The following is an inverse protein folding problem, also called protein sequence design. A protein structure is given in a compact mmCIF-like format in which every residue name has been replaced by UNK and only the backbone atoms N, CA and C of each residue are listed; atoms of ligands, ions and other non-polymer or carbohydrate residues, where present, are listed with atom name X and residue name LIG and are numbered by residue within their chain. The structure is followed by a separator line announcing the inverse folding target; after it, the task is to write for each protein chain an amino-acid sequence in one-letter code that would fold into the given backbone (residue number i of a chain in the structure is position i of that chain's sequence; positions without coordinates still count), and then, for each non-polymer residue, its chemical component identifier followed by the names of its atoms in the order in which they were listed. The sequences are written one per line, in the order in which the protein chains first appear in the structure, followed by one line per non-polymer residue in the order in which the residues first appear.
data_IF_001638976365
#
_entry.id   IF_001638976365
#
_cell.length_a   1.000
_cell.length_b   1.000
_cell.length_c   1.000
_cell.angle_alpha   90.00
_cell.angle_beta   90.00
_cell.angle_gamma   90.00
#
_symmetry.space_group_name_H-M   'P 1'
#
loop_
_entity.id
_entity.type
_entity.pdbx_description
1 polymer ?
#
# COMPACT_ATOMS: atom_id res chain seq x y z
N UNK A 1 -29.65 -33.77 -41.08
CA UNK A 1 -30.35 -35.16 -41.34
C UNK A 1 -29.59 -35.69 -42.81
N UNK A 2 -28.91 -37.02 -42.06
CA UNK A 2 -28.92 -37.94 -43.94
C UNK A 2 -27.74 -36.89 -44.70
N UNK A 3 -27.08 -37.79 -45.83
CA UNK A 3 -26.14 -38.97 -45.55
C UNK A 3 -25.66 -39.11 -46.74
N UNK A 4 -24.05 -39.69 -46.42
CA UNK A 4 -23.74 -41.11 -47.05
C UNK A 4 -23.50 -41.12 -48.46
N UNK A 5 -22.93 -42.16 -48.84
CA UNK A 5 -22.31 -43.12 -49.76
C UNK A 5 -20.93 -42.42 -50.51
N UNK A 6 -20.37 -43.11 -51.18
CA UNK A 6 -19.63 -44.24 -51.10
C UNK A 6 -18.58 -44.62 -51.63
N UNK A 7 -17.67 -45.50 -51.56
CA UNK A 7 -16.78 -46.55 -51.95
C UNK A 7 -15.88 -46.54 -53.78
N UNK A 8 -15.14 -46.59 -53.72
CA UNK A 8 -14.52 -47.33 -54.66
C UNK A 8 -13.22 -47.82 -54.67
N UNK A 9 -12.70 -49.11 -54.16
CA UNK A 9 -11.47 -49.97 -54.24
C UNK A 9 -11.03 -50.40 -55.18
N UNK A 10 -9.28 -50.07 -55.20
CA UNK A 10 -8.67 -51.43 -56.36
C UNK A 10 -7.91 -50.54 -57.10
N UNK A 11 -6.85 -50.55 -57.86
CA UNK A 11 -5.57 -51.85 -57.34
C UNK A 11 -4.43 -52.07 -58.49
N UNK A 12 -3.22 -52.37 -57.54
CA UNK A 12 -1.99 -53.00 -58.50
C UNK A 12 -1.16 -51.65 -59.60
N UNK A 13 0.34 -51.25 -58.92
CA UNK A 13 1.18 -51.91 -60.25
C UNK A 13 2.58 -51.88 -59.30
N UNK A 14 3.11 -52.68 -58.87
CA UNK A 14 4.62 -52.56 -58.61
C UNK A 14 5.83 -51.67 -59.49
N UNK A 15 6.59 -51.35 -59.22
CA UNK A 15 8.02 -51.19 -59.43
C UNK A 15 8.89 -50.53 -58.18
N UNK A 16 9.89 -51.80 -58.76
CA UNK A 16 11.03 -52.20 -57.52
C UNK A 16 12.12 -51.32 -57.51
N UNK A 17 12.82 -50.90 -56.79
CA UNK A 17 14.48 -50.46 -56.76
C UNK A 17 14.48 -50.54 -55.20
N UNK A 18 15.73 -51.44 -54.98
CA UNK A 18 16.35 -52.33 -53.90
C UNK A 18 17.07 -51.03 -53.19
N UNK A 19 17.19 -50.07 -52.10
CA UNK A 19 18.23 -49.53 -51.78
C UNK A 19 18.64 -50.02 -50.47
N UNK A 20 19.73 -50.54 -50.29
CA UNK A 20 20.39 -51.15 -49.03
C UNK A 20 20.78 -50.38 -47.66
N UNK A 21 19.84 -51.16 -47.05
CA UNK A 21 20.41 -50.39 -45.18
C UNK A 21 21.98 -50.07 -45.08
N UNK A 22 22.63 -48.61 -44.51
CA UNK A 22 23.85 -48.42 -44.29
C UNK A 22 23.39 -48.08 -43.30
N UNK A 23 23.45 -48.55 -42.23
CA UNK A 23 23.02 -47.92 -40.86
C UNK A 23 25.02 -47.01 -40.31
N UNK A 24 24.07 -45.78 -41.01
CA UNK A 24 25.36 -44.87 -39.93
C UNK A 24 24.98 -44.32 -38.94
N UNK A 25 25.67 -45.13 -37.43
CA UNK A 25 25.92 -45.08 -36.56
C UNK A 25 26.69 -43.21 -36.25
N UNK A 26 25.99 -42.41 -36.91
CA UNK A 26 26.97 -41.00 -36.68
C UNK A 26 26.55 -40.72 -35.10
N UNK A 27 27.27 -40.61 -34.19
CA UNK A 27 26.73 -40.10 -32.75
C UNK A 27 26.07 -39.15 -32.98
N UNK A 28 25.11 -38.62 -32.29
CA UNK A 28 24.23 -37.65 -32.16
C UNK A 28 25.13 -37.21 -30.98
N UNK A 29 25.68 -36.01 -30.66
CA UNK A 29 26.67 -35.30 -29.72
C UNK A 29 25.70 -34.42 -28.83
N UNK A 30 25.36 -35.63 -27.94
CA UNK A 30 24.51 -35.49 -26.80
C UNK A 30 24.44 -33.82 -26.51
N UNK A 31 23.93 -32.80 -26.80
CA UNK A 31 24.20 -31.55 -26.24
C UNK A 31 24.75 -31.61 -25.13
N UNK A 32 25.79 -31.21 -24.85
CA UNK A 32 26.34 -30.92 -23.93
C UNK A 32 25.41 -30.39 -22.97
N UNK A 33 24.75 -30.89 -22.36
CA UNK A 33 23.51 -30.68 -21.27
C UNK A 33 24.37 -29.57 -20.41
N UNK A 34 24.33 -28.10 -20.94
CA UNK A 34 25.04 -27.19 -19.90
C UNK A 34 24.68 -26.47 -18.85
N UNK A 35 25.61 -26.79 -18.01
CA UNK A 35 25.27 -26.33 -16.64
C UNK A 35 26.94 -26.42 -15.72
N UNK A 36 26.78 -25.93 -14.50
CA UNK A 36 28.04 -26.23 -13.39
C UNK A 36 28.16 -27.84 -13.05
N UNK A 37 29.34 -27.82 -13.31
CA UNK A 37 29.76 -29.56 -13.44
C UNK A 37 30.16 -29.36 -12.28
N UNK A 38 30.06 -30.18 -11.20
CA UNK A 38 30.74 -30.54 -9.85
C UNK A 38 32.11 -31.65 -10.20
N UNK A 39 33.61 -30.90 -10.07
CA UNK A 39 34.57 -31.19 -10.00
C UNK A 39 35.07 -32.82 -9.74
N UNK A 40 34.71 -32.93 -8.48
CA UNK A 40 34.74 -34.51 -8.09
C UNK A 40 34.19 -35.44 -8.67
N UNK A 41 32.54 -35.24 -8.99
CA UNK A 41 32.20 -36.14 -9.86
C UNK A 41 31.96 -36.42 -11.19
N UNK A 42 32.42 -35.52 -12.15
CA UNK A 42 32.38 -35.22 -13.10
C UNK A 42 31.19 -34.72 -13.90
N UNK A 43 29.56 -34.74 -12.87
CA UNK A 43 28.68 -34.64 -13.73
C UNK A 43 27.94 -33.15 -12.65
N UNK A 44 26.62 -32.64 -13.95
CA UNK A 44 26.20 -31.44 -13.69
C UNK A 44 25.43 -31.42 -12.08
N UNK A 45 25.66 -30.16 -11.42
CA UNK A 45 24.93 -30.22 -9.73
C UNK A 45 23.31 -30.78 -9.98
N UNK A 46 22.85 -30.46 -11.18
CA UNK A 46 21.14 -30.42 -10.87
C UNK A 46 20.80 -32.23 -11.30
N UNK A 47 21.86 -33.06 -10.99
CA UNK A 47 21.07 -34.22 -11.00
C UNK A 47 21.29 -35.11 -9.86
N UNK A 48 22.12 -34.47 -8.99
CA UNK A 48 22.02 -35.07 -7.91
C UNK A 48 21.10 -33.72 -7.13
N UNK A 49 21.09 -32.47 -7.21
CA UNK A 49 20.35 -31.69 -6.57
C UNK A 49 18.97 -30.75 -7.37
N UNK A 50 18.21 -31.94 -8.11
CA UNK A 50 17.09 -31.39 -9.09
C UNK A 50 16.17 -29.98 -8.62
N UNK A 51 16.26 -30.35 -7.10
CA UNK A 51 15.21 -29.26 -6.40
C UNK A 51 15.47 -28.08 -5.81
N UNK A 52 16.52 -27.72 -6.47
CA UNK A 52 17.14 -26.26 -6.50
C UNK A 52 16.83 -25.60 -7.91
N UNK A 53 16.29 -26.65 -8.99
CA UNK A 53 15.39 -26.45 -10.16
C UNK A 53 14.19 -26.33 -10.52
N UNK A 54 13.14 -26.84 -9.44
CA UNK A 54 12.21 -27.13 -9.12
C UNK A 54 11.61 -25.82 -9.08
N UNK A 55 11.12 -25.02 -9.59
CA UNK A 55 10.20 -23.98 -9.24
C UNK A 55 9.24 -23.40 -10.46
N UNK A 56 8.61 -22.45 -10.33
CA UNK A 56 7.72 -21.72 -11.29
C UNK A 56 8.46 -20.24 -11.45
N UNK A 57 9.45 -19.65 -10.74
CA UNK A 57 10.27 -19.01 -10.93
C UNK A 57 11.59 -18.98 -10.59
N UNK A 58 12.18 -19.24 -11.55
CA UNK A 58 13.64 -19.50 -11.11
C UNK A 58 14.51 -18.18 -11.63
N UNK A 59 15.56 -18.23 -10.33
CA UNK A 59 16.69 -16.76 -10.21
C UNK A 59 17.28 -17.25 -11.89
N UNK A 60 17.70 -15.80 -12.45
CA UNK A 60 18.45 -16.13 -13.93
C UNK A 60 19.23 -16.75 -14.07
N UNK A 61 20.50 -16.59 -13.15
CA UNK A 61 21.60 -17.37 -13.43
C UNK A 61 21.42 -19.06 -13.30
N UNK A 62 20.25 -20.07 -12.48
CA UNK A 62 19.89 -21.09 -12.44
C UNK A 62 19.29 -21.41 -14.00
N UNK A 63 18.19 -20.46 -14.35
CA UNK A 63 17.53 -21.33 -15.97
C UNK A 63 18.67 -21.61 -16.74
N UNK A 64 20.46 -20.81 -17.14
CA UNK A 64 21.30 -21.54 -17.35
C UNK A 64 22.20 -22.44 -16.60
N UNK A 65 21.46 -22.85 -15.89
CA UNK A 65 21.79 -24.01 -14.71
C UNK A 65 23.38 -23.89 -14.47
N UNK A 66 23.63 -22.59 -13.64
CA UNK A 66 24.99 -21.78 -13.07
C UNK A 66 24.71 -21.42 -11.79
N UNK A 67 26.19 -22.59 -10.95
CA UNK A 67 25.98 -22.42 -9.86
C UNK A 67 27.23 -21.53 -9.33
N UNK A 68 28.11 -21.89 -10.11
CA UNK A 68 29.62 -20.95 -9.67
C UNK A 68 29.30 -19.43 -9.28
N UNK A 69 28.41 -18.32 -9.98
CA UNK A 69 28.21 -17.54 -9.33
C UNK A 69 28.35 -17.01 -8.24
N UNK A 70 27.35 -17.84 -7.36
CA UNK A 70 27.03 -17.89 -5.78
C UNK A 70 27.79 -18.75 -5.23
N UNK A 71 28.22 -20.02 -5.55
CA UNK A 71 28.71 -20.99 -4.61
C UNK A 71 30.00 -21.55 -5.36
N UNK A 72 31.25 -21.68 -4.29
CA UNK A 72 32.15 -22.25 -4.35
C UNK A 72 31.97 -23.87 -4.82
N UNK A 73 32.45 -24.25 -6.20
CA UNK A 73 32.22 -25.80 -6.47
C UNK A 73 33.62 -26.47 -6.90
N UNK A 74 34.31 -25.49 -6.16
CA UNK A 74 36.24 -26.29 -6.28
C UNK A 74 36.19 -27.41 -5.37
N UNK A 75 35.32 -27.79 -4.72
CA UNK A 75 36.02 -28.57 -3.16
C UNK A 75 35.58 -29.96 -3.03
N UNK A 76 34.87 -30.47 -4.32
CA UNK A 76 35.16 -31.82 -4.59
C UNK A 76 33.71 -32.08 -4.19
N UNK A 77 33.68 -33.89 -3.79
CA UNK A 77 32.37 -34.42 -3.08
C UNK A 77 31.93 -33.61 -1.41
N UNK A 78 31.06 -33.11 -2.22
CA UNK A 78 30.22 -32.05 -1.07
C UNK A 78 29.58 -32.88 -0.17
N UNK A 79 28.93 -34.13 -0.69
CA UNK A 79 28.17 -34.80 0.12
C UNK A 79 28.50 -35.36 1.52
N UNK A 80 29.97 -35.32 2.00
CA UNK A 80 30.05 -35.90 3.12
C UNK A 80 31.76 -35.05 3.76
N UNK A 81 31.81 -33.70 3.35
CA UNK A 81 32.50 -33.02 4.17
C UNK A 81 31.49 -31.19 3.94
N UNK A 82 31.11 -30.88 4.81
CA UNK A 82 30.56 -29.68 5.30
C UNK A 82 31.55 -28.33 5.05
N UNK A 83 30.90 -27.40 3.76
CA UNK A 83 31.29 -26.43 3.84
C UNK A 83 32.15 -25.98 2.11
N UNK A 84 32.03 -27.53 1.27
CA UNK A 84 32.70 -27.67 0.13
C UNK A 84 31.65 -26.82 -1.29
N UNK A 85 30.77 -26.80 -0.58
CA UNK A 85 29.17 -25.98 -1.59
C UNK A 85 29.09 -24.82 -0.86
N UNK A 86 29.84 -23.94 -0.30
CA UNK A 86 30.13 -23.12 0.21
C UNK A 86 29.52 -21.88 -0.72
N UNK A 87 28.54 -20.99 -0.17
CA UNK A 87 28.39 -19.58 -0.81
C UNK A 87 29.88 -18.81 -0.93
N UNK A 88 30.29 -18.07 -2.14
CA UNK A 88 31.20 -17.19 -2.45
C UNK A 88 31.68 -15.71 -1.36
N UNK A 89 30.19 -15.63 -0.50
CA UNK A 89 30.37 -14.34 0.03
C UNK A 89 29.12 -14.30 0.92
N UNK A 90 29.42 -13.87 2.00
CA UNK A 90 28.61 -13.47 3.24
C UNK A 90 27.31 -12.49 3.42
N UNK A 91 26.07 -13.06 3.14
CA UNK A 91 24.78 -12.01 3.22
C UNK A 91 24.98 -10.93 2.02
N UNK A 92 24.27 -10.07 2.11
CA UNK A 92 24.01 -8.75 1.16
C UNK A 92 25.19 -8.48 -0.07
N UNK A 93 26.71 -9.14 0.40
CA UNK A 93 27.82 -8.70 -0.34
C UNK A 93 27.72 -9.74 -1.85
N UNK A 94 27.51 -11.21 -1.30
CA UNK A 94 27.15 -11.69 -2.65
C UNK A 94 26.18 -11.54 -3.80
N UNK A 95 24.91 -11.16 -3.15
CA UNK A 95 23.68 -10.20 -3.85
C UNK A 95 24.38 -8.94 -4.86
N UNK A 96 25.11 -8.07 -4.10
CA UNK A 96 25.30 -6.70 -4.63
C UNK A 96 26.52 -6.80 -5.65
N UNK A 97 27.57 -7.88 -5.96
CA UNK A 97 27.91 -8.23 -6.58
C UNK A 97 27.30 -8.32 -8.22
N UNK A 98 25.84 -8.32 -8.50
CA UNK A 98 25.40 -8.17 -9.50
C UNK A 98 24.14 -7.75 -9.26
N UNK A 99 22.97 -7.45 -7.87
CA UNK A 99 22.40 -6.35 -7.97
C UNK A 99 22.67 -4.90 -7.08
N UNK A 100 21.65 -4.02 -6.96
CA UNK A 100 21.93 -2.43 -6.71
C UNK A 100 21.97 -2.53 -5.37
N UNK A 101 23.47 -1.76 -4.49
CA UNK A 101 23.15 -1.75 -3.63
C UNK A 101 21.86 -0.81 -2.71
N UNK A 102 21.13 -1.79 -2.14
CA UNK A 102 19.85 -0.71 -1.84
C UNK A 102 19.43 -0.44 0.01
N UNK A 103 20.90 -0.12 0.24
CA UNK A 103 21.37 0.30 1.88
C UNK A 103 21.37 1.75 1.60
N UNK A 104 21.14 2.53 0.35
CA UNK A 104 21.89 3.94 0.40
C UNK A 104 20.80 5.54 0.28
N UNK A 105 19.59 4.81 0.53
CA UNK A 105 18.56 5.62 0.90
C UNK A 105 18.51 6.47 2.65
N UNK A 106 17.79 7.11 2.52
CA UNK A 106 18.26 7.94 4.06
C UNK A 106 16.54 7.04 5.04
N UNK A 107 15.79 5.93 4.62
CA UNK A 107 15.54 5.31 5.27
C UNK A 107 15.77 3.64 4.71
N UNK A 108 16.24 2.83 5.50
CA UNK A 108 16.53 1.94 4.87
C UNK A 108 16.07 0.60 5.75
N UNK A 109 15.22 -0.41 5.26
CA UNK A 109 14.67 -1.63 6.05
C UNK A 109 15.60 -2.38 7.25
N UNK A 110 15.50 -2.26 7.75
CA UNK A 110 16.33 -3.31 8.87
C UNK A 110 17.26 -4.51 7.99
N UNK A 111 16.23 -5.53 7.99
CA UNK A 111 16.99 -6.54 6.89
C UNK A 111 17.89 -6.68 6.02
N UNK A 112 17.95 -5.13 5.14
CA UNK A 112 18.62 -4.75 4.59
C UNK A 112 20.06 -4.53 4.91
N UNK A 113 19.82 -3.56 5.93
CA UNK A 113 21.36 -2.84 6.63
C UNK A 113 21.92 -3.93 7.37
N UNK A 114 21.28 -5.10 7.62
CA UNK A 114 22.09 -6.64 8.31
C UNK A 114 22.48 -7.49 6.79
N UNK A 115 21.64 -6.83 5.67
CA UNK A 115 22.27 -8.13 4.58
C UNK A 115 21.54 -9.29 4.40
N UNK A 116 20.56 -9.93 5.31
CA UNK A 116 19.65 -10.50 4.89
C UNK A 116 18.69 -10.82 4.00
N UNK A 117 18.77 -10.76 2.55
CA UNK A 117 18.33 -11.19 1.96
C UNK A 117 17.60 -12.36 1.31
N UNK A 118 17.96 -13.09 2.08
CA UNK A 118 17.17 -14.60 1.64
C UNK A 118 16.29 -14.73 3.33
N UNK A 119 16.25 -13.91 3.63
CA UNK A 119 14.96 -13.95 4.86
C UNK A 119 13.39 -14.01 4.21
N UNK A 120 13.65 -12.68 3.01
CA UNK A 120 12.50 -12.64 1.99
C UNK A 120 12.57 -13.32 1.04
N UNK A 121 13.69 -13.58 0.31
CA UNK A 121 14.01 -14.15 -1.18
C UNK A 121 14.22 -15.26 -1.13
N UNK A 122 13.85 -16.22 -2.09
CA UNK A 122 14.20 -17.13 -2.37
C UNK A 122 15.11 -17.90 -3.60
N UNK A 123 16.72 -17.57 -3.00
CA UNK A 123 17.55 -17.02 -4.51
C UNK A 123 17.75 -18.14 -5.25
N UNK A 124 16.95 -19.63 -5.01
CA UNK A 124 17.13 -20.22 -5.71
C UNK A 124 16.06 -20.33 -7.39
N UNK A 125 14.55 -20.64 -6.50
CA UNK A 125 13.59 -20.56 -6.91
C UNK A 125 12.46 -20.51 -6.48
N UNK A 126 10.89 -19.84 -6.52
CA UNK A 126 10.39 -19.84 -5.66
C UNK A 126 8.77 -19.93 -6.51
N UNK A 127 7.68 -20.64 -6.08
CA UNK A 127 6.45 -20.09 -7.10
C UNK A 127 6.22 -18.99 -6.73
N UNK A 128 6.67 -18.21 -6.40
CA UNK A 128 6.22 -16.52 -5.95
C UNK A 128 6.90 -15.80 -7.04
N UNK A 129 6.10 -14.43 -7.53
CA UNK A 129 7.19 -13.63 -8.57
C UNK A 129 8.49 -12.61 -7.59
N UNK A 130 9.52 -12.60 -8.65
CA UNK A 130 10.44 -11.70 -7.39
C UNK A 130 11.14 -12.62 -6.73
N UNK A 131 11.43 -14.72 -6.61
CA UNK A 131 11.55 -15.06 -5.90
C UNK A 131 11.15 -14.66 -4.35
N UNK A 132 9.74 -14.39 -3.73
CA UNK A 132 9.45 -14.13 -2.74
C UNK A 132 9.11 -15.66 -2.16
N UNK A 133 9.70 -15.73 -0.58
CA UNK A 133 9.38 -16.82 0.24
C UNK A 133 7.60 -17.26 0.42
N UNK A 134 7.32 -15.76 0.26
CA UNK A 134 5.75 -15.45 0.99
C UNK A 134 5.37 -14.75 -0.12
N UNK A 135 4.08 -14.96 -0.12
CA UNK A 135 3.09 -14.04 -1.21
C UNK A 135 2.38 -12.98 0.09
N UNK A 136 2.22 -11.57 -0.58
CA UNK A 136 1.62 -10.20 -0.16
C UNK A 136 2.25 -9.90 1.09
N UNK A 137 1.38 -9.75 2.34
CA UNK A 137 1.15 -9.24 3.40
C UNK A 137 1.40 -10.40 4.47
N UNK A 138 1.73 -11.76 4.35
CA UNK A 138 2.15 -12.75 4.69
C UNK A 138 3.97 -12.25 5.20
N UNK A 139 4.69 -11.84 3.90
CA UNK A 139 5.68 -12.47 3.77
C UNK A 139 5.99 -11.17 5.04
N UNK A 140 5.36 -10.45 5.23
CA UNK A 140 5.95 -8.90 6.33
C UNK A 140 5.43 -9.84 7.77
N UNK A 141 4.19 -10.71 7.35
CA UNK A 141 3.86 -10.80 9.59
C UNK A 141 4.91 -12.05 9.39
N UNK A 142 5.77 -12.47 8.78
CA UNK A 142 6.77 -13.49 9.45
C UNK A 142 7.69 -12.75 10.24
N UNK A 143 7.76 -11.45 10.92
CA UNK A 143 8.12 -10.65 11.54
C UNK A 143 7.58 -9.45 12.04
N UNK A 144 7.04 -9.09 11.17
CA UNK A 144 5.84 -7.73 11.59
C UNK A 144 4.36 -8.40 12.60
N UNK A 145 3.94 -7.85 13.85
CA UNK A 145 2.83 -7.90 14.46
C UNK A 145 1.75 -7.42 13.65
N UNK A 146 0.94 -8.36 12.99
CA UNK A 146 -0.14 -8.38 12.46
C UNK A 146 -1.14 -7.83 13.50
N UNK A 147 -1.47 -7.51 14.84
CA UNK A 147 -2.33 -7.23 15.57
C UNK A 147 -2.96 -6.27 15.27
N UNK A 148 -1.80 -5.19 14.97
CA UNK A 148 -2.16 -3.55 14.79
C UNK A 148 -2.90 -3.81 13.56
N UNK A 149 -3.38 -4.22 12.84
CA UNK A 149 -3.70 -4.19 11.09
C UNK A 149 -4.87 -5.24 11.11
N UNK A 150 -4.92 -6.58 12.13
CA UNK A 150 -6.24 -7.36 12.13
C UNK A 150 -7.41 -6.58 12.89
N UNK A 151 -8.10 -7.08 12.74
CA UNK A 151 -9.46 -6.27 13.90
C UNK A 151 -9.78 -5.20 14.12
N UNK A 152 -9.24 -4.45 13.31
CA UNK A 152 -10.54 -3.27 13.29
C UNK A 152 -11.39 -3.05 12.82
N UNK A 153 -12.44 -2.02 13.35
CA UNK A 153 -13.49 -1.97 12.91
C UNK A 153 -13.82 -0.95 11.48
N UNK A 154 -13.14 -0.39 11.18
CA UNK A 154 -12.55 -0.01 10.23
C UNK A 154 -11.52 0.25 9.82
N UNK A 155 -11.15 -0.83 8.80
CA UNK A 155 -9.55 -1.28 8.38
C UNK A 155 -9.55 -0.35 6.84
N UNK A 156 -8.37 0.24 6.92
CA UNK A 156 -8.15 0.69 5.48
C UNK A 156 -7.88 -0.46 4.63
N UNK A 157 -8.51 -0.29 3.27
CA UNK A 157 -8.59 -0.94 2.39
C UNK A 157 -7.35 -1.91 1.25
N UNK A 158 -6.38 -0.85 1.72
CA UNK A 158 -5.29 -1.33 0.53
C UNK A 158 -4.65 -2.41 1.99
N UNK A 159 -4.26 -2.04 3.15
CA UNK A 159 -4.05 -2.78 4.80
C UNK A 159 -4.84 -4.22 4.56
N UNK A 160 -6.30 -4.29 4.58
CA UNK A 160 -7.32 -5.30 4.56
C UNK A 160 -7.31 -6.12 3.41
N UNK A 161 -6.67 -5.88 2.01
CA UNK A 161 -6.31 -6.54 1.10
C UNK A 161 -4.46 -7.10 1.29
N UNK A 162 -4.11 -6.77 1.91
CA UNK A 162 -2.54 -7.35 2.06
C UNK A 162 -1.99 -6.30 1.17
N UNK A 163 -2.03 -5.20 0.63
CA UNK A 163 -1.16 -4.57 -0.43
C UNK A 163 -0.39 -3.64 0.17
N UNK A 164 0.05 -4.07 1.47
CA UNK A 164 1.56 -3.30 1.79
C UNK A 164 2.26 -2.78 0.84
N UNK A 165 2.59 -2.90 -0.07
CA UNK A 165 3.38 -2.49 -1.10
C UNK A 165 2.88 -1.28 -2.24
N UNK A 166 1.67 -1.39 -1.57
CA UNK A 166 1.09 0.01 -2.78
C UNK A 166 1.82 1.41 -1.66
N UNK A 167 1.71 1.31 -0.57
CA UNK A 167 2.94 2.68 0.14
C UNK A 167 3.82 2.36 0.32
N UNK A 168 4.14 1.39 0.55
CA UNK A 168 5.67 1.20 1.36
C UNK A 168 6.30 0.50 0.42
N UNK A 169 7.64 0.84 0.13
CA UNK A 169 8.90 0.36 -0.48
C UNK A 169 10.23 -0.87 0.35
N UNK A 170 10.00 -1.91 0.29
CA UNK A 170 10.29 -3.23 1.39
C UNK A 170 11.82 -2.87 1.59
N UNK A 171 13.06 -2.02 0.90
CA UNK A 171 14.01 -2.22 0.77
C UNK A 171 14.59 -1.28 0.98
N UNK A 172 14.10 0.02 0.75
CA UNK A 172 14.99 1.85 1.19
C UNK A 172 13.55 2.71 0.31
N UNK A 173 13.33 3.51 1.25
CA UNK A 173 13.11 5.24 0.62
C UNK A 173 13.51 6.07 1.07
N UNK A 174 13.13 7.32 -0.15
CA UNK A 174 13.83 8.71 0.61
C UNK A 174 12.95 8.98 1.79
N UNK A 175 11.88 8.64 2.02
CA UNK A 175 11.07 9.10 2.98
C UNK A 175 10.97 8.06 4.37
N UNK A 176 10.52 8.48 5.30
CA UNK A 176 10.99 7.86 7.20
C UNK A 176 9.97 6.59 7.04
N UNK A 177 9.80 5.79 7.44
CA UNK A 177 8.70 4.79 7.54
C UNK A 177 8.57 3.98 6.25
N UNK A 178 9.72 4.17 5.29
CA UNK A 178 9.87 3.37 4.11
C UNK A 178 8.77 3.60 3.41
N UNK A 179 8.21 4.87 3.17
CA UNK A 179 6.78 5.61 2.15
C UNK A 179 7.13 5.43 1.00
N UNK A 180 7.00 5.43 0.07
CA UNK A 180 6.98 5.65 -1.45
C UNK A 180 7.12 7.03 -1.60
N UNK A 181 6.23 7.63 -1.40
CA UNK A 181 6.19 9.49 -1.50
C UNK A 181 5.50 10.07 0.10
N UNK A 182 6.13 11.59 -0.46
CA UNK A 182 5.71 12.05 1.59
C UNK A 182 4.30 12.43 1.50
N UNK A 183 3.65 12.62 2.38
CA UNK A 183 2.16 13.45 2.46
C UNK A 183 2.19 14.34 1.98
N UNK A 184 1.34 14.86 1.48
CA UNK A 184 -0.29 14.37 1.11
C UNK A 184 -0.64 13.47 -0.62
N UNK A 185 0.73 13.38 -0.75
CA UNK A 185 0.95 12.75 -2.59
C UNK A 185 0.61 11.42 -2.58
N UNK A 186 1.15 10.62 -1.59
CA UNK A 186 1.02 9.17 -1.55
C UNK A 186 0.01 8.76 -1.03
N UNK A 187 -1.43 9.55 -0.28
CA UNK A 187 -2.55 9.89 0.08
C UNK A 187 -3.89 10.07 -1.47
N UNK A 188 -3.16 11.11 -2.10
CA UNK A 188 -3.55 11.92 -3.64
C UNK A 188 -3.27 10.49 -4.72
N UNK A 189 -2.27 9.24 -4.56
CA UNK A 189 -2.38 8.26 -5.57
C UNK A 189 -3.66 7.65 -5.51
N UNK A 190 -4.81 7.81 -4.56
CA UNK A 190 -5.97 7.13 -4.56
C UNK A 190 -7.29 7.80 -3.97
N UNK A 191 -6.77 9.09 -3.48
CA UNK A 191 -7.80 9.43 -2.86
C UNK A 191 -7.67 11.29 -3.49
N UNK A 192 -8.87 11.31 -3.70
CA UNK A 192 -9.43 13.32 -4.25
C UNK A 192 -8.31 14.12 -3.75
N UNK A 193 -7.71 14.90 -4.48
CA UNK A 193 -6.75 15.91 -4.21
C UNK A 193 -7.28 17.08 -3.89
N UNK A 194 -8.95 16.98 -4.25
CA UNK A 194 -9.74 18.33 -3.88
C UNK A 194 -10.24 18.34 -2.46
N UNK A 195 -9.57 17.18 -1.70
CA UNK A 195 -9.38 17.59 -0.30
C UNK A 195 -8.75 18.87 0.27
N UNK A 196 -8.05 19.15 -0.36
CA UNK A 196 -6.36 19.74 0.03
C UNK A 196 -7.09 21.47 -1.26
N UNK A 197 -7.98 21.45 -2.34
CA UNK A 197 -7.99 22.30 -3.15
C UNK A 197 -9.35 23.30 -2.76
N UNK A 198 -9.20 23.75 -1.93
CA UNK A 198 -10.21 24.83 -1.01
C UNK A 198 -10.41 26.04 -1.08
N UNK A 199 -10.35 26.92 -1.34
CA UNK A 199 -10.58 28.44 -0.92
C UNK A 199 -10.13 28.65 0.95
N UNK A 200 -10.57 28.13 0.98
CA UNK A 200 -9.98 27.49 2.94
C UNK A 200 -9.41 25.79 2.85
N UNK A 201 -8.31 26.26 3.73
CA UNK A 201 -7.88 24.73 3.61
C UNK A 201 -7.31 24.59 5.21
N UNK A 202 -7.91 23.58 5.93
CA UNK A 202 -7.44 23.12 7.16
C UNK A 202 -5.59 22.72 7.23
N UNK A 203 -5.21 23.37 8.29
CA UNK A 203 -3.69 23.51 8.82
C UNK A 203 -3.34 22.30 8.37
N UNK A 204 -3.27 21.19 8.88
CA UNK A 204 -2.92 20.08 9.06
C UNK A 204 -3.01 19.63 7.76
N UNK A 205 -4.12 19.50 6.35
CA UNK A 205 -4.11 18.99 5.38
C UNK A 205 -3.44 19.87 4.35
N UNK A 206 -3.27 20.77 4.38
CA UNK A 206 -2.84 22.22 3.91
C UNK A 206 -1.02 22.15 3.97
N UNK A 207 -0.74 21.56 5.53
CA UNK A 207 0.53 21.13 5.35
C UNK A 207 0.93 19.17 4.98
N UNK A 208 -0.03 18.44 5.05
CA UNK A 208 0.19 17.38 4.19
C UNK A 208 0.14 16.32 5.61
N UNK A 209 -0.12 17.12 6.84
CA UNK A 209 -0.09 16.08 8.01
C UNK A 209 -0.97 14.89 7.87
N UNK A 210 -1.98 14.74 6.56
CA UNK A 210 -3.28 13.40 7.10
C UNK A 210 -2.81 12.04 7.94
N UNK A 211 -1.93 11.96 8.18
CA UNK A 211 -1.77 11.08 9.45
C UNK A 211 -1.59 11.32 11.08
N UNK A 212 -1.72 12.95 11.20
CA UNK A 212 -2.35 13.57 12.12
C UNK A 212 -3.71 13.26 12.62
N UNK A 213 -4.51 12.91 12.12
CA UNK A 213 -6.19 12.43 12.57
C UNK A 213 -6.67 11.35 11.91
N UNK A 214 -5.95 11.31 10.75
CA UNK A 214 -6.09 9.53 10.45
C UNK A 214 -5.06 8.15 11.19
N UNK A 215 -5.33 7.26 11.26
CA UNK A 215 -4.90 5.98 11.53
C UNK A 215 -4.85 5.00 9.97
N UNK A 216 -3.70 5.49 9.31
CA UNK A 216 -3.40 4.90 8.02
C UNK A 216 -3.86 3.46 7.59
N UNK A 217 -3.41 2.68 8.69
CA UNK A 217 -3.88 1.08 8.39
C UNK A 217 -5.25 0.88 8.98
N UNK A 218 -6.17 1.65 9.89
CA UNK A 218 -6.83 1.00 10.76
C UNK A 218 -7.45 1.71 11.77
N UNK A 219 -8.82 1.50 12.08
CA UNK A 219 -9.01 2.67 13.49
C UNK A 219 -10.55 1.56 13.58
N UNK A 220 -10.38 1.67 14.77
CA UNK A 220 -11.92 1.48 15.40
C UNK A 220 -13.07 2.72 15.65
N UNK A 221 -12.01 3.77 14.86
CA UNK A 221 -13.39 5.13 14.47
C UNK A 221 -13.61 5.14 13.09
N UNK A 222 -15.00 5.61 12.48
CA UNK A 222 -14.94 5.62 11.42
C UNK A 222 -14.34 6.55 10.25
N UNK A 223 -14.35 6.54 9.08
CA UNK A 223 -13.30 7.37 8.24
C UNK A 223 -11.80 6.84 8.99
N UNK A 224 -11.27 6.13 9.48
CA UNK A 224 -10.09 5.67 9.77
C UNK A 224 -9.30 6.88 10.79
N UNK A 225 -10.81 7.51 11.85
CA UNK A 225 -10.08 8.62 12.73
C UNK A 225 -9.11 8.41 13.60
N UNK A 226 -8.32 8.85 14.25
CA UNK A 226 -7.66 8.41 15.71
C UNK A 226 -8.42 8.54 17.04
N UNK A 227 -9.36 8.80 16.92
CA UNK A 227 -10.14 8.91 18.19
C UNK A 227 -11.60 9.62 17.86
N UNK A 228 -12.84 9.68 18.59
CA UNK A 228 -13.83 9.67 18.51
C UNK A 228 -14.13 10.91 17.75
N UNK A 229 -15.12 10.51 16.82
CA UNK A 229 -15.66 11.64 16.29
C UNK A 229 -17.51 11.23 15.60
N UNK A 230 -18.13 12.09 16.42
CA UNK A 230 -19.90 11.17 15.70
C UNK A 230 -20.35 11.95 14.21
N UNK A 231 -20.27 10.50 13.72
CA UNK A 231 -21.44 10.45 12.30
C UNK A 231 -22.95 11.68 12.40
N UNK A 232 -23.25 11.45 13.24
CA UNK A 232 -24.36 11.95 12.99
C UNK A 232 -24.47 13.30 13.38
N UNK A 233 -25.07 14.01 12.76
CA UNK A 233 -25.34 15.64 12.45
C UNK A 233 -25.65 16.31 13.58
N UNK A 234 -26.99 15.62 14.09
CA UNK A 234 -27.71 16.76 15.54
C UNK A 234 -27.33 15.57 16.64
N UNK A 235 -26.40 15.92 17.65
CA UNK A 235 -26.05 15.90 18.66
C UNK A 235 -25.36 16.65 19.76
N UNK A 236 -25.83 16.61 21.26
CA UNK A 236 -25.43 17.82 21.84
C UNK A 236 -24.31 17.42 22.02
N UNK A 237 -23.31 18.77 22.49
CA UNK A 237 -22.24 18.75 22.57
C UNK A 237 -21.49 17.80 24.11
N UNK A 238 -20.19 17.44 23.66
CA UNK A 238 -19.57 16.52 24.46
C UNK A 238 -18.02 16.66 24.17
N UNK A 239 -17.32 16.50 25.39
CA UNK A 239 -15.94 16.54 25.17
C UNK A 239 -15.02 15.56 24.56
N UNK A 240 -15.91 14.10 25.20
CA UNK A 240 -15.40 12.95 24.82
C UNK A 240 -15.93 13.07 22.99
N UNK A 241 -16.80 13.34 22.79
CA UNK A 241 -17.38 12.80 21.56
C UNK A 241 -16.69 13.75 20.21
N UNK A 242 -16.00 15.16 20.57
CA UNK A 242 -15.10 15.92 19.96
C UNK A 242 -13.64 15.51 20.33
N UNK A 243 -13.15 14.91 20.94
CA UNK A 243 -11.88 14.93 21.39
C UNK A 243 -10.89 15.08 19.97
N UNK A 244 -11.32 14.64 19.43
CA UNK A 244 -10.53 14.28 17.49
C UNK A 244 -10.13 16.47 17.57
N UNK A 245 -10.78 17.36 17.58
CA UNK A 245 -10.76 18.33 17.29
C UNK A 245 -10.15 18.82 18.77
N UNK A 246 -10.63 19.05 19.98
CA UNK A 246 -9.59 19.30 21.14
C UNK A 246 -8.41 19.09 21.46
N UNK A 247 -7.57 18.17 20.47
CA UNK A 247 -6.47 18.03 20.40
C UNK A 247 -5.93 19.37 20.20
N UNK A 248 -6.10 19.90 19.21
CA UNK A 248 -5.93 21.04 18.94
C UNK A 248 -6.77 22.53 19.27
N UNK A 249 -7.76 22.23 19.28
CA UNK A 249 -8.72 23.24 19.28
C UNK A 249 -8.91 23.36 20.75
N UNK A 250 -9.43 24.75 21.55
CA UNK A 250 -9.90 25.28 22.71
C UNK A 250 -11.48 25.01 22.52
N UNK A 251 -12.07 23.89 23.43
CA UNK A 251 -13.37 24.20 23.75
C UNK A 251 -14.00 24.86 23.98
N UNK A 252 -13.02 26.00 25.10
CA UNK A 252 -14.20 27.32 25.04
C UNK A 252 -15.10 28.00 23.99
N UNK A 253 -14.03 28.16 22.89
CA UNK A 253 -14.70 28.45 21.82
C UNK A 253 -16.38 28.04 21.13
N UNK A 254 -16.62 26.99 21.66
CA UNK A 254 -17.84 26.28 21.57
C UNK A 254 -18.50 26.76 22.68
N UNK A 255 -18.12 26.66 23.96
CA UNK A 255 -18.94 26.41 25.62
C UNK A 255 -18.75 27.19 26.10
N UNK A 256 -18.26 28.93 26.02
CA UNK A 256 -18.89 30.02 26.63
C UNK A 256 -19.77 30.56 26.00
N UNK A 257 -20.72 31.05 26.65
CA UNK A 257 -22.17 31.40 26.39
C UNK A 257 -21.52 32.87 25.60
N UNK A 258 -20.94 33.67 26.45
CA UNK A 258 -20.21 34.94 26.12
C UNK A 258 -18.73 34.82 26.35
N UNK A 259 -18.34 35.97 24.80
CA UNK A 259 -16.96 36.04 25.17
C UNK A 259 -16.30 36.97 24.15
N UNK A 260 -15.23 37.66 24.16
CA UNK A 260 -14.52 38.35 23.58
C UNK A 260 -13.30 37.99 23.13
N UNK A 261 -12.81 36.76 22.94
CA UNK A 261 -11.51 35.93 23.04
C UNK A 261 -11.90 35.12 22.51
N UNK A 262 -12.60 33.66 23.20
CA UNK A 262 -12.43 32.65 22.28
C UNK A 262 -13.13 32.28 21.12
N UNK A 263 -13.85 33.10 20.50
CA UNK A 263 -14.37 32.87 19.11
C UNK A 263 -14.09 34.50 18.33
N UNK A 264 -13.90 34.30 17.27
CA UNK A 264 -14.32 35.49 16.31
C UNK A 264 -15.61 35.58 15.27
N UNK A 265 -16.73 34.48 15.97
CA UNK A 265 -17.92 34.17 15.47
C UNK A 265 -18.87 34.58 16.62
N UNK A 266 -18.66 35.71 16.94
CA UNK A 266 -19.58 36.16 17.94
C UNK A 266 -20.53 37.77 17.61
N UNK A 267 -21.65 37.54 18.39
CA UNK A 267 -22.33 39.26 18.18
C UNK A 267 -22.12 40.22 19.06
N UNK A 268 -21.73 40.84 19.42
CA UNK A 268 -21.74 41.57 20.52
C UNK A 268 -20.48 40.54 21.20
N UNK A 269 -20.16 40.47 22.70
CA UNK A 269 -20.14 39.06 23.54
C UNK A 269 -20.83 38.34 23.05
N UNK A 270 -22.08 37.67 22.31
CA UNK A 270 -22.49 36.55 22.47
C UNK A 270 -21.87 35.85 21.17
N UNK A 271 -21.47 34.43 21.87
CA UNK A 271 -20.64 33.54 21.53
C UNK A 271 -21.97 32.48 20.15
N UNK A 272 -21.69 32.97 19.04
CA UNK A 272 -22.84 32.16 17.98
C UNK A 272 -22.07 30.84 17.76
N UNK A 273 -21.87 30.47 18.01
CA UNK A 273 -20.82 28.38 17.99
C UNK A 273 -21.43 28.11 19.22
N UNK A 274 -21.76 28.74 20.44
CA UNK A 274 -22.46 27.93 21.26
C UNK A 274 -24.10 28.10 21.81
N UNK A 275 -24.94 28.55 20.62
CA UNK A 275 -25.92 28.55 20.00
C UNK A 275 -26.74 27.43 19.32
N UNK A 276 -25.25 27.00 18.60
CA UNK A 276 -25.82 25.94 17.28
C UNK A 276 -25.21 24.35 17.90
N UNK A 277 -23.47 24.56 18.83
CA UNK A 277 -23.36 23.44 19.17
C UNK A 277 -24.01 23.26 20.60
N UNK A 278 -24.33 23.86 21.39
CA UNK A 278 -25.08 23.58 23.32
C UNK A 278 -26.26 23.22 22.92
N UNK A 279 -26.83 22.72 23.88
CA UNK A 279 -28.15 22.18 24.35
C UNK A 279 -28.48 20.65 23.89
N UNK A 280 -29.68 20.15 23.68
CA UNK A 280 -29.84 18.84 23.40
C UNK A 280 -30.09 18.14 21.73
N UNK A 281 -29.80 19.41 21.34
CA UNK A 281 -30.20 19.22 19.64
C UNK A 281 -29.01 19.81 18.82
N UNK A 282 -27.56 19.89 19.74
CA UNK A 282 -26.70 21.11 18.98
C UNK A 282 -25.89 20.18 17.67
N UNK A 283 -26.27 21.04 16.89
CA UNK A 283 -25.10 20.58 15.65
C UNK A 283 -23.85 20.48 15.71
N UNK A 284 -23.51 18.99 14.85
CA UNK A 284 -22.41 18.73 14.81
C UNK A 284 -21.20 19.35 13.99
N UNK A 285 -19.69 19.65 14.42
CA UNK A 285 -19.29 20.44 13.55
C UNK A 285 -19.19 20.67 12.31
N UNK A 286 -18.99 19.30 11.33
CA UNK A 286 -18.77 18.79 10.33
C UNK A 286 -20.66 19.36 9.27
N UNK A 287 -21.58 19.63 10.50
CA UNK A 287 -22.60 20.32 9.43
C UNK A 287 -22.48 21.55 8.38
N UNK A 288 -21.51 22.76 9.01
CA UNK A 288 -21.22 23.42 9.08
C UNK A 288 -20.06 23.39 8.52
N UNK A 289 -19.15 23.06 9.10
CA UNK A 289 -17.70 22.69 8.69
C UNK A 289 -17.15 21.63 7.26
N UNK A 290 -16.41 21.69 6.20
CA UNK A 290 -15.61 20.66 6.03
C UNK A 290 -14.30 20.80 6.64
N UNK A 291 -13.63 19.73 7.17
CA UNK A 291 -12.85 19.12 8.26
C UNK A 291 -11.31 19.44 7.19
N UNK A 292 -11.55 19.39 5.95
CA UNK A 292 -10.33 19.34 4.96
C UNK A 292 -10.28 20.97 4.28
N UNK A 293 -11.50 21.12 3.15
CA UNK A 293 -10.99 22.29 2.73
C UNK A 293 -12.73 22.67 2.14
N UNK A 294 -12.79 23.73 1.93
CA UNK A 294 -13.98 24.76 1.57
C UNK A 294 -13.83 25.39 0.73
N UNK A 295 -14.48 25.95 -0.26
CA UNK A 295 -14.84 26.76 -1.23
C UNK A 295 -15.44 27.99 -0.67
N UNK A 296 -15.97 28.17 0.60
CA UNK A 296 -16.45 29.83 1.10
C UNK A 296 -14.71 29.30 2.41
N UNK A 297 -14.74 30.59 3.26
CA UNK A 297 -13.63 31.37 3.94
C UNK A 297 -14.36 30.27 5.21
N UNK A 298 -13.15 30.14 6.41
CA UNK A 298 -13.26 29.57 7.41
C UNK A 298 -13.72 27.87 7.49
N UNK A 299 -13.44 27.23 6.68
CA UNK A 299 -13.94 25.78 6.75
C UNK A 299 -15.51 25.53 6.18
N UNK A 300 -16.12 27.18 5.90
CA UNK A 300 -17.89 26.79 5.92
C UNK A 300 -18.22 25.89 4.23
N UNK A 301 -19.04 25.10 4.69
CA UNK A 301 -19.07 24.50 3.70
C UNK A 301 -20.92 24.86 3.05
N UNK A 302 -20.47 24.83 1.56
CA UNK A 302 -21.44 25.50 1.09
C UNK A 302 -22.87 24.51 0.92
N UNK A 303 -22.90 23.54 1.12
CA UNK A 303 -23.88 22.14 1.36
C UNK A 303 -23.68 21.16 2.54
N UNK A 304 -24.49 20.94 3.24
CA UNK A 304 -24.60 19.64 4.19
C UNK A 304 -25.85 19.03 4.63
N UNK A 305 -25.65 17.66 5.31
CA UNK A 305 -26.95 16.90 5.40
C UNK A 305 -27.65 16.48 4.66
N UNK A 306 -28.46 15.75 4.53
CA UNK A 306 -29.08 15.09 3.41
C UNK A 306 -28.92 14.95 1.94
N UNK A 307 -29.30 14.92 1.37
CA UNK A 307 -29.84 15.19 -0.23
C UNK A 307 -30.78 15.42 -0.47
N UNK A 308 -30.74 16.65 -1.72
CA UNK A 308 -32.20 17.29 -2.57
C UNK A 308 -32.69 18.15 -1.68
N UNK A 309 -33.82 17.94 -1.08
CA UNK A 309 -34.81 18.94 -0.32
C UNK A 309 -34.45 19.08 0.88
N UNK A 310 -34.00 18.21 1.16
CA UNK A 310 -33.23 17.64 2.58
C UNK A 310 -31.70 17.98 3.04
N UNK A 311 -31.27 18.86 1.48
CA UNK A 311 -29.76 19.50 2.15
C UNK A 311 -29.80 20.94 2.68
N UNK A 312 -29.14 21.31 3.64
CA UNK A 312 -28.78 22.60 4.50
C UNK A 312 -27.96 23.31 3.14
N UNK A 313 -28.10 24.69 2.94
CA UNK A 313 -27.29 25.12 1.59
C UNK A 313 -26.57 26.32 3.09
N UNK A 314 -25.39 26.57 3.32
CA UNK A 314 -25.13 27.84 4.03
C UNK A 314 -24.40 28.71 2.95
N UNK A 315 -24.58 30.04 3.16
CA UNK A 315 -23.71 31.59 2.34
C UNK A 315 -23.36 31.66 3.38
N UNK A 316 -22.04 31.92 3.60
CA UNK A 316 -20.76 32.27 4.83
C UNK A 316 -20.10 33.78 3.64
N UNK A 317 -20.53 35.16 4.44
CA UNK A 317 -19.79 36.18 3.80
C UNK A 317 -18.80 36.62 4.98
N UNK A 318 -17.50 36.75 5.23
CA UNK A 318 -16.47 37.58 6.58
C UNK A 318 -16.53 38.81 5.80
N UNK A 319 -16.46 39.67 7.09
CA UNK A 319 -16.45 41.53 7.15
C UNK A 319 -15.48 41.55 8.00
N UNK A 320 -15.09 42.89 8.11
CA UNK A 320 -13.45 43.17 8.83
C UNK A 320 -13.88 43.06 10.46
N UNK A 321 -15.07 43.00 10.73
CA UNK A 321 -15.26 43.30 11.95
C UNK A 321 -16.89 42.39 12.36
N UNK A 322 -16.97 41.00 11.53
CA UNK A 322 -18.25 40.06 11.60
C UNK A 322 -18.30 39.53 10.19
N UNK A 323 -19.83 39.00 9.90
CA UNK A 323 -20.20 38.75 9.19
C UNK A 323 -21.39 38.57 8.68
N UNK A 324 -22.13 37.88 7.37
CA UNK A 324 -23.44 37.03 7.45
C UNK A 324 -23.06 35.97 7.50
N UNK A 325 -24.29 35.30 7.47
CA UNK A 325 -24.49 33.83 7.48
C UNK A 325 -26.09 33.28 7.10
N UNK A 326 -26.74 32.90 5.90
CA UNK A 326 -27.46 32.63 5.57
C UNK A 326 -27.47 31.29 5.68
N UNK A 327 -28.54 30.34 5.78
CA UNK A 327 -28.67 29.22 5.88
C UNK A 327 -30.26 29.00 5.95
N UNK A 328 -30.83 27.17 4.91
CA UNK A 328 -31.89 26.57 5.31
C UNK A 328 -32.41 26.62 6.82
N UNK A 329 -31.69 26.92 7.40
CA UNK A 329 -32.45 26.91 8.99
C UNK A 329 -33.20 28.31 9.26
N UNK A 330 -32.17 29.15 8.79
CA UNK A 330 -33.03 30.71 9.31
C UNK A 330 -32.25 31.83 8.03
N UNK A 331 -33.18 32.65 7.75
CA UNK A 331 -33.06 33.82 7.00
C UNK A 331 -31.51 34.42 7.30
N UNK A 332 -31.17 35.17 6.24
CA UNK A 332 -29.70 36.13 6.36
C UNK A 332 -29.40 36.78 7.73
N UNK A 333 -28.45 36.25 8.78
CA UNK A 333 -28.31 36.74 9.93
C UNK A 333 -26.70 37.78 9.64
N UNK A 334 -27.18 38.53 9.76
CA UNK A 334 -25.44 39.72 10.10
C UNK A 334 -25.23 39.88 11.74
N UNK A 335 -23.84 39.70 11.66
CA UNK A 335 -23.37 39.59 13.12
C UNK A 335 -21.94 40.60 13.09
N UNK A 336 -22.21 41.05 14.22
CA UNK A 336 -20.86 42.15 14.73
C UNK A 336 -20.00 41.95 15.66
N UNK A 337 -18.84 42.01 16.14
CA UNK A 337 -17.69 42.03 16.77
C UNK A 337 -17.92 42.78 18.11
#
# INVERSE_FOLDING_TARGET
MRKILCNVVGVLAASLSVHLCLSIVAGGAMAADGGTIDPASGKPCYRCHPSKLDGTYLHEPLSGRECTPCHNTEGGNHQFKKGLFAVKAKGAKLCYDCHDNLSVEKSVHGPIREGVCVDCHAPHNSPNKKLLRFTGSGLCFECHDKKGFEKKKFPHAPVADGACLDCHAPHQAKAAKLIKQLQPLICFNCHDSALADGKSVHMPVASGECESCHAVHGSDNARLLKTGFPAEYNLPYGDDRYALCFTCHDSKSMTEEETEKSTAFRNGRQNLHYLHVSGSNGLNCTMCHDVHSSRQERLIKEKSGGKGKDEVTIAYKASSDGGTCTASCHDTVTYKR
#
